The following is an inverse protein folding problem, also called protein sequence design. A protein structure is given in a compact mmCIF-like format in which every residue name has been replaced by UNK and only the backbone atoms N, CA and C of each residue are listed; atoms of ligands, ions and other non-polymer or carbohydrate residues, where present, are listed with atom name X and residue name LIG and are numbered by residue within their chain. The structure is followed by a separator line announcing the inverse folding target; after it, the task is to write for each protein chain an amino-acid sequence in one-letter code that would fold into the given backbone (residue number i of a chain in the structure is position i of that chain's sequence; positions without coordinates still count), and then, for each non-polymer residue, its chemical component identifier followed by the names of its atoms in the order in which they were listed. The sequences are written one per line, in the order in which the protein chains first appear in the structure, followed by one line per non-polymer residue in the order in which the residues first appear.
data_IF_247468291317
#
_entry.id   IF_247468291317
#
_cell.length_a   1.000
_cell.length_b   1.000
_cell.length_c   1.000
_cell.angle_alpha   90.00
_cell.angle_beta   90.00
_cell.angle_gamma   90.00
#
_symmetry.space_group_name_H-M   'P 1'
#
loop_
_entity.id
_entity.type
_entity.pdbx_description
1 polymer ?
#
# COMPACT_ATOMS: atom_id res chain seq x y z
N UNK A 1 6.16 -8.64 -9.46
CA UNK A 1 6.33 -7.56 -8.43
C UNK A 1 6.20 -8.42 -6.92
N UNK A 2 4.45 -9.22 -6.73
CA UNK A 2 4.42 -9.53 -5.51
C UNK A 2 5.53 -10.69 -4.59
N UNK A 3 5.64 -11.79 -5.95
CA UNK A 3 6.63 -12.93 -5.82
C UNK A 3 8.07 -12.30 -5.63
N UNK A 4 8.42 -11.36 -6.49
CA UNK A 4 9.53 -11.08 -6.48
C UNK A 4 10.44 -10.06 -5.50
N UNK A 5 9.97 -9.46 -4.93
CA UNK A 5 10.08 -8.63 -3.35
C UNK A 5 9.85 -10.17 -2.40
N UNK A 6 9.64 -10.89 -2.45
CA UNK A 6 8.95 -12.17 -1.34
C UNK A 6 8.42 -11.64 -0.24
N UNK A 7 7.17 -10.81 -0.06
CA UNK A 7 6.54 -9.97 0.52
C UNK A 7 5.87 -10.71 1.67
N UNK A 8 5.47 -12.11 0.61
CA UNK A 8 4.38 -13.09 1.74
C UNK A 8 5.17 -13.72 3.05
N UNK A 9 6.35 -13.86 2.91
CA UNK A 9 7.48 -14.79 3.66
C UNK A 9 7.85 -13.78 4.79
N UNK A 10 7.79 -12.17 4.68
CA UNK A 10 7.97 -11.43 5.85
C UNK A 10 6.48 -10.68 6.57
N UNK A 11 5.30 -11.02 5.62
CA UNK A 11 4.16 -10.81 6.53
C UNK A 11 4.33 -11.79 7.57
N UNK A 12 3.16 -11.23 8.73
CA UNK A 12 2.31 -12.06 9.90
C UNK A 12 1.74 -13.29 9.03
N UNK A 13 1.41 -14.26 9.64
CA UNK A 13 0.03 -14.94 9.34
C UNK A 13 -1.12 -14.51 9.07
N UNK A 14 -2.01 -14.60 8.19
CA UNK A 14 -3.32 -14.75 7.80
C UNK A 14 -3.37 -13.20 7.11
N UNK A 15 -2.38 -12.26 6.68
CA UNK A 15 -2.45 -11.56 5.62
C UNK A 15 -3.23 -11.93 4.30
N UNK A 16 -3.99 -10.85 3.91
CA UNK A 16 -4.91 -11.55 3.13
C UNK A 16 -4.09 -11.78 1.45
N UNK A 17 -4.40 -12.54 0.94
CA UNK A 17 -3.56 -12.59 -0.17
C UNK A 17 -5.08 -12.04 -1.83
N UNK A 18 -5.31 -10.74 -2.02
CA UNK A 18 -6.28 -10.66 -2.84
C UNK A 18 -6.01 -10.26 -4.29
N UNK A 19 -4.67 -10.57 -4.93
CA UNK A 19 -3.92 -10.27 -6.15
C UNK A 19 -4.94 -10.82 -7.26
N UNK A 20 -5.43 -12.06 -7.14
CA UNK A 20 -6.55 -12.92 -7.99
C UNK A 20 -7.62 -12.44 -8.08
N UNK A 21 -8.05 -11.95 -7.12
CA UNK A 21 -9.18 -11.66 -6.69
C UNK A 21 -9.85 -9.84 -7.24
N UNK A 22 -8.66 -8.96 -7.12
CA UNK A 22 -8.57 -7.89 -7.64
C UNK A 22 -8.56 -7.84 -8.77
N UNK A 23 -7.31 -8.34 -9.52
CA UNK A 23 -7.31 -8.74 -10.93
C UNK A 23 -8.24 -9.05 -11.57
N UNK A 24 -8.80 -10.08 -10.95
CA UNK A 24 -10.60 -10.49 -11.49
C UNK A 24 -11.27 -9.23 -11.84
N UNK A 25 -11.54 -8.90 -10.29
CA UNK A 25 -12.90 -7.23 -10.51
C UNK A 25 -12.33 -6.36 -11.30
N UNK A 26 -10.79 -5.93 -11.25
CA UNK A 26 -10.87 -4.62 -12.21
C UNK A 26 -10.60 -5.09 -13.82
N UNK A 27 -10.07 -6.48 -14.08
CA UNK A 27 -10.70 -6.85 -15.56
C UNK A 27 -12.09 -6.71 -15.86
N UNK A 28 -12.80 -7.02 -15.00
CA UNK A 28 -14.48 -6.81 -15.25
C UNK A 28 -14.94 -5.82 -15.72
N UNK A 29 -14.44 -4.44 -15.27
CA UNK A 29 -14.26 -3.29 -14.92
C UNK A 29 -13.94 -2.69 -15.77
N UNK A 30 -12.68 -2.87 -16.73
CA UNK A 30 -11.65 -2.31 -17.36
C UNK A 30 -11.54 -3.02 -18.42
N UNK A 31 -12.32 -3.66 -19.19
CA UNK A 31 -12.16 -4.67 -20.29
C UNK A 31 -11.24 -4.95 -21.93
N UNK A 32 -11.11 -2.93 -22.21
CA UNK A 32 -10.42 -2.55 -22.96
C UNK A 32 -8.73 -3.53 -23.02
N UNK A 33 -8.52 -3.60 -23.78
CA UNK A 33 -7.51 -4.32 -24.28
C UNK A 33 -6.19 -3.30 -23.71
N UNK A 34 -6.44 -2.17 -24.48
CA UNK A 34 -5.38 -1.04 -24.16
C UNK A 34 -5.44 -0.55 -22.83
N UNK A 35 -6.30 -0.63 -21.74
CA UNK A 35 -5.38 -0.39 -20.34
C UNK A 35 -5.03 -1.46 -19.44
N UNK A 36 -4.34 -2.37 -20.69
CA UNK A 36 -3.63 -3.42 -19.41
C UNK A 36 -2.53 -2.83 -18.19
N UNK A 37 -2.04 -1.71 -18.55
CA UNK A 37 -0.70 -1.24 -17.90
C UNK A 37 -1.78 -0.72 -16.60
N UNK A 38 -2.96 0.02 -16.92
CA UNK A 38 -3.61 0.64 -16.19
C UNK A 38 -4.02 -0.51 -14.95
N UNK A 39 -4.65 -1.53 -15.55
CA UNK A 39 -5.26 -2.92 -15.00
C UNK A 39 -3.95 -3.36 -13.97
N UNK A 40 -2.74 -3.60 -14.22
CA UNK A 40 -1.86 -3.77 -13.43
C UNK A 40 -1.36 -3.11 -12.59
N UNK A 41 -1.37 -1.61 -12.81
CA UNK A 41 -0.74 -0.78 -11.69
C UNK A 41 -2.32 -0.99 -10.59
N UNK A 42 -3.61 -0.48 -11.10
CA UNK A 42 -4.68 -0.80 -10.49
C UNK A 42 -4.91 -2.42 -9.06
N UNK A 43 -4.20 -3.33 -9.67
CA UNK A 43 -4.09 -4.51 -8.96
C UNK A 43 -3.06 -4.15 -7.91
N UNK A 44 -2.22 -3.79 -8.22
CA UNK A 44 -1.12 -3.85 -7.13
C UNK A 44 -1.22 -2.68 -6.06
N UNK A 45 -2.06 -1.47 -6.35
CA UNK A 45 -2.54 -0.57 -5.84
C UNK A 45 -3.67 -1.06 -4.84
N UNK A 46 -4.30 -1.91 -5.08
CA UNK A 46 -5.33 -2.50 -4.52
C UNK A 46 -4.66 -3.37 -3.42
N UNK A 47 -3.62 -4.01 -3.52
CA UNK A 47 -3.07 -5.36 -3.01
C UNK A 47 -2.50 -4.37 -1.58
N UNK A 48 -1.86 -3.25 -2.04
CA UNK A 48 -1.14 -2.35 -1.22
C UNK A 48 -2.37 -2.11 0.27
N UNK A 49 -3.58 -1.16 -0.32
CA UNK A 49 -4.64 -1.27 0.57
C UNK A 49 -4.88 -2.46 1.41
N UNK A 50 -5.10 -3.06 1.13
CA UNK A 50 -5.60 -4.53 1.66
C UNK A 50 -4.08 -4.71 2.52
N UNK A 51 -3.13 -4.78 1.96
CA UNK A 51 -2.11 -4.78 3.34
C UNK A 51 -1.71 -3.79 4.57
N UNK A 52 -2.09 -2.26 3.78
CA UNK A 52 -2.29 -1.59 4.60
C UNK A 52 -3.25 -1.80 5.79
N UNK A 53 -4.64 -2.24 5.44
CA UNK A 53 -5.95 -2.03 5.87
C UNK A 53 -5.74 -3.46 6.96
N UNK A 54 -5.32 -4.64 6.39
CA UNK A 54 -4.81 -5.93 7.25
C UNK A 54 -3.52 -5.41 8.82
N UNK A 55 -2.70 -4.69 8.61
CA UNK A 55 -1.83 -4.31 9.39
C UNK A 55 -2.14 -3.63 10.57
N UNK A 56 -2.90 -2.26 10.05
CA UNK A 56 -3.65 -1.11 10.98
C UNK A 56 -4.82 -2.22 11.83
N UNK A 57 -5.98 -3.22 11.00
CA UNK A 57 -6.78 -3.74 12.05
C UNK A 57 -6.77 -4.63 12.57
N UNK A 58 -5.48 -5.54 12.66
CA UNK A 58 -5.27 -6.55 13.14
C UNK A 58 -3.42 -6.91 13.59
N UNK A 59 -2.89 -6.36 12.78
CA UNK A 59 -1.14 -6.56 13.42
C UNK A 59 -0.73 -5.47 13.99
N UNK A 60 -0.49 -4.59 14.18
CA UNK A 60 -0.11 -3.12 14.62
C UNK A 60 -0.57 -2.84 15.86
N UNK A 61 0.05 -2.70 16.73
CA UNK A 61 -0.24 -1.93 18.44
C UNK A 61 -0.15 -0.40 17.71
N UNK A 62 -1.45 0.20 18.98
CA UNK A 62 -1.12 1.67 18.61
C UNK A 62 0.25 2.69 18.41
N UNK A 63 0.96 2.26 19.10
CA UNK A 63 2.42 2.89 18.85
C UNK A 63 3.11 2.63 17.66
N UNK A 64 3.13 1.35 17.14
CA UNK A 64 3.45 0.79 15.44
C UNK A 64 2.04 1.18 14.72
N UNK A 65 0.80 1.98 14.54
CA UNK A 65 0.36 2.31 13.69
C UNK A 65 0.23 3.67 13.73
N UNK A 66 0.71 4.82 14.81
CA UNK A 66 1.24 5.84 14.92
C UNK A 66 2.61 6.24 13.79
N UNK A 67 3.73 5.21 14.16
CA UNK A 67 4.99 5.17 13.42
C UNK A 67 4.76 5.08 11.65
N UNK A 68 3.77 3.99 11.41
CA UNK A 68 3.56 3.62 9.96
C UNK A 68 2.71 4.45 9.55
N UNK A 69 1.85 5.10 10.24
CA UNK A 69 0.99 6.00 9.15
C UNK A 69 1.65 7.61 9.33
N UNK A 70 2.29 7.80 10.20
CA UNK A 70 3.74 8.99 9.85
C UNK A 70 4.54 9.03 8.54
N UNK A 71 4.82 7.55 8.44
CA UNK A 71 5.76 7.17 7.41
C UNK A 71 5.12 7.21 6.63
N UNK A 72 4.07 6.79 6.30
CA UNK A 72 2.99 6.63 4.90
C UNK A 72 2.39 8.53 4.70
N UNK A 73 2.45 9.26 5.86
CA UNK A 73 2.05 10.47 5.38
C UNK A 73 3.38 11.61 4.45
N UNK A 74 4.38 11.20 5.26
CA UNK A 74 5.77 11.51 4.63
C UNK A 74 6.46 11.25 3.24
N UNK A 75 5.45 9.58 2.90
CA UNK A 75 6.05 9.07 1.92
C UNK A 75 8.00 8.55 2.12
N UNK A 76 8.17 8.51 3.51
CA UNK A 76 9.24 8.23 4.16
C UNK A 76 9.55 7.46 5.18
N UNK A 77 10.74 6.95 5.52
CA UNK A 77 10.29 6.30 6.80
C UNK A 77 10.72 6.89 7.79
N UNK A 78 9.78 6.80 9.14
CA UNK A 78 9.91 7.84 10.48
C UNK A 78 10.97 6.97 11.12
N UNK A 79 11.78 8.38 11.76
CA UNK A 79 12.76 7.48 12.42
C UNK A 79 12.26 6.48 13.30
N UNK A 80 11.74 6.85 14.06
CA UNK A 80 11.42 5.63 15.20
C UNK A 80 11.18 4.21 14.12
N UNK A 81 10.72 3.89 13.14
CA UNK A 81 10.86 2.49 12.29
C UNK A 81 11.83 1.85 12.37
N UNK A 82 13.01 2.44 12.80
CA UNK A 82 13.99 1.57 12.73
C UNK A 82 14.15 0.30 13.93
N UNK A 83 13.88 0.87 14.90
CA UNK A 83 13.42 0.14 16.31
C UNK A 83 11.91 -0.77 15.85
N UNK A 84 11.24 -0.93 15.30
CA UNK A 84 10.24 -1.66 14.70
C UNK A 84 10.60 -2.76 14.59
N UNK A 85 9.53 -3.59 14.74
CA UNK A 85 9.71 -5.20 13.75
C UNK A 85 9.95 -5.08 12.48
N UNK A 86 10.50 -6.37 11.96
CA UNK A 86 10.83 -6.89 10.54
C UNK A 86 9.55 -6.59 9.66
N UNK A 87 8.21 -7.14 10.32
CA UNK A 87 7.18 -7.38 9.56
C UNK A 87 6.37 -5.76 8.96
N UNK A 88 6.66 -4.99 10.06
CA UNK A 88 6.46 -3.50 9.91
C UNK A 88 7.08 -2.47 8.79
N UNK A 89 8.74 -2.83 9.09
CA UNK A 89 10.02 -2.22 7.71
C UNK A 89 9.25 -3.06 6.45
N UNK A 90 9.13 -3.89 6.57
CA UNK A 90 9.11 -4.90 5.54
C UNK A 90 7.59 -4.55 4.33
N UNK A 91 6.56 -3.59 5.26
CA UNK A 91 5.00 -3.68 4.87
C UNK A 91 5.47 -2.11 4.67
N UNK A 92 6.29 -1.12 5.51
CA UNK A 92 6.63 0.40 4.68
C UNK A 92 7.22 0.29 3.35
N UNK A 93 8.35 -0.54 3.53
CA UNK A 93 9.38 -0.33 2.21
C UNK A 93 8.81 -1.38 0.85
N UNK A 94 7.66 -2.26 1.41
CA UNK A 94 7.06 -2.69 -0.39
C UNK A 94 5.99 -1.56 -0.73
N UNK A 95 5.22 -1.06 -0.08
CA UNK A 95 4.73 0.10 -0.17
C UNK A 95 5.21 1.23 -0.68
N UNK A 96 5.99 2.19 -0.33
CA UNK A 96 7.69 3.15 -0.49
C UNK A 96 7.56 2.77 -2.19
N UNK A 97 8.17 1.61 -2.41
CA UNK A 97 8.95 0.94 -3.59
C UNK A 97 7.63 0.73 -4.98
N UNK A 98 6.91 0.79 -4.32
CA UNK A 98 5.57 0.40 -5.28
C UNK A 98 5.15 1.48 -5.55
N UNK A 99 5.09 2.62 -4.59
CA UNK A 99 5.04 4.06 -5.20
C UNK A 99 5.71 4.61 -6.05
N UNK A 100 6.82 4.33 -5.92
CA UNK A 100 8.10 4.96 -6.24
C UNK A 100 8.23 4.13 -8.37
N UNK A 101 7.59 2.94 -8.18
CA UNK A 101 7.82 2.59 -9.62
C UNK A 101 6.45 3.26 -10.39
N UNK A 102 4.86 3.50 -9.59
CA UNK A 102 4.18 4.28 -9.59
C UNK A 102 4.61 5.33 -10.49
N UNK A 103 5.51 5.71 -10.10
CA UNK A 103 5.97 7.41 -10.12
C UNK A 103 6.60 7.34 -11.65
N UNK A 104 7.56 6.57 -11.60
CA UNK A 104 8.71 6.27 -12.78
C UNK A 104 8.29 6.23 -13.55
N UNK A 105 6.82 4.74 -13.68
CA UNK A 105 5.80 4.43 -14.78
C UNK A 105 5.22 5.80 -15.44
N UNK A 106 4.47 6.49 -14.62
CA UNK A 106 3.62 7.41 -14.93
C UNK A 106 4.25 8.69 -15.67
N UNK A 107 5.85 9.18 -14.75
CA UNK A 107 6.58 10.01 -15.48
C UNK A 107 6.74 10.06 -16.85
N UNK A 108 7.23 8.67 -16.94
CA UNK A 108 7.65 8.19 -18.36
C UNK A 108 6.17 8.03 -19.42
N UNK A 109 4.82 8.89 -19.23
CA UNK A 109 3.98 9.16 -19.83
C UNK A 109 3.27 10.30 -19.91
N UNK A 110 4.36 10.95 -18.99
CA UNK A 110 4.29 13.00 -18.51
C UNK A 110 2.90 12.55 -17.62
N UNK A 111 2.22 12.26 -17.34
CA UNK A 111 0.93 11.79 -16.19
C UNK A 111 1.45 11.94 -14.69
N UNK A 112 2.38 13.57 -13.90
CA UNK A 112 2.51 13.25 -12.99
C UNK A 112 1.98 13.47 -11.82
N UNK A 113 0.89 14.21 -12.31
CA UNK A 113 -0.32 14.56 -11.48
C UNK A 113 -1.32 13.11 -11.04
N UNK A 114 -1.31 12.28 -11.68
CA UNK A 114 -1.52 11.06 -11.28
C UNK A 114 -1.34 10.14 -10.17
N UNK A 115 0.27 10.84 -9.68
CA UNK A 115 1.19 10.08 -8.79
C UNK A 115 0.68 10.35 -7.50
N UNK A 116 0.96 12.32 -7.22
CA UNK A 116 0.43 12.93 -6.25
C UNK A 116 -1.08 12.74 -5.86
N UNK A 117 -1.85 12.80 -6.52
CA UNK A 117 -3.36 12.22 -6.48
C UNK A 117 -3.46 10.84 -5.69
N UNK A 118 -3.04 10.00 -6.05
CA UNK A 118 -2.90 8.68 -5.65
C UNK A 118 -2.03 8.43 -3.94
N UNK A 119 -1.23 9.50 -4.10
CA UNK A 119 -0.51 8.87 -2.83
C UNK A 119 -1.20 10.20 -1.84
N UNK A 120 -1.96 11.40 -1.90
CA UNK A 120 -2.61 11.89 -0.66
C UNK A 120 -3.96 10.89 -0.82
N UNK A 121 -4.61 10.36 -2.02
CA UNK A 121 -5.46 9.14 -1.54
C UNK A 121 -4.82 8.26 -0.41
N UNK A 122 -3.98 7.64 -0.49
CA UNK A 122 -3.30 6.30 0.38
C UNK A 122 -3.15 6.91 1.77
N UNK A 123 -2.36 8.39 1.69
CA UNK A 123 -2.49 8.99 2.87
C UNK A 123 -3.94 9.56 3.60
N UNK A 124 -4.77 9.68 2.63
CA UNK A 124 -6.01 9.73 3.46
C UNK A 124 -6.88 8.46 3.51
N UNK A 125 -6.77 7.49 3.33
CA UNK A 125 -7.42 6.01 3.69
C UNK A 125 -6.35 5.79 5.04
N UNK A 126 -4.99 5.61 5.05
CA UNK A 126 -4.28 6.04 6.33
C UNK A 126 -4.77 6.55 7.38
N UNK A 127 -4.98 7.73 7.54
CA UNK A 127 -5.43 8.68 8.35
C UNK A 127 -6.85 8.48 8.42
N UNK A 128 -7.43 8.03 7.75
CA UNK A 128 -9.19 7.63 8.12
C UNK A 128 -9.15 6.41 8.96
N UNK A 129 -8.35 5.68 8.90
CA UNK A 129 -8.22 3.81 9.52
C UNK A 129 -7.60 4.58 11.17
N UNK A 130 -6.70 5.46 11.03
CA UNK A 130 -5.94 5.69 12.41
C UNK A 130 -7.13 6.26 12.76
N UNK A 131 -7.62 7.18 12.66
CA UNK A 131 -8.85 7.87 13.08
C UNK A 131 -9.40 7.11 13.70
N UNK A 132 -10.39 6.28 13.02
CA UNK A 132 -11.61 5.24 13.03
C UNK A 132 -10.91 4.49 14.52
N UNK A 133 -9.33 3.69 14.40
CA UNK A 133 -8.93 2.97 15.17
C UNK A 133 -8.76 3.62 17.10
N UNK A 134 -8.00 5.21 17.07
CA UNK A 134 -7.98 5.77 18.35
C UNK A 134 -9.47 6.08 18.79
N UNK A 135 -10.67 6.72 17.95
CA UNK A 135 -11.76 6.83 18.46
C UNK A 135 -12.82 5.87 18.88
N UNK A 136 -12.44 4.23 18.54
CA UNK A 136 -13.13 3.02 18.72
C UNK A 136 -12.52 2.63 20.58
N UNK A 137 -11.42 2.79 21.01
CA UNK A 137 -10.80 2.79 22.08
C UNK A 137 -11.15 4.07 23.59
#
# INVERSE_FOLDING_TARGET
WYKEVDIASKLPPYFRHIIIESHFLIQAVFSDPQLSRARIMLTQYYTILTIIDDTFDRYASLPEAEILANSLERCTPDHAMDNEPEYLKAVLNFILDTLEDFEKELRSEGKTYSVEANIEEVTNQSRIIYIYIVSSD
#
